data_IF_437903546645
#
_entry.id   IF_437903546645
#
_cell.length_a   1.000
_cell.length_b   1.000
_cell.length_c   1.000
_cell.angle_alpha   90.00
_cell.angle_beta   90.00
_cell.angle_gamma   90.00
#
_symmetry.space_group_name_H-M   'P 1'
#
loop_
_entity.id
_entity.type
_entity.pdbx_description
1 polymer ?
#
# COMPACT_ATOMS: atom_id res chain seq x y z
N UNK A 1 -6.65 -9.42 19.01
CA UNK A 1 -6.38 -8.24 18.76
C UNK A 1 -7.16 -8.33 17.02
N UNK A 2 -7.39 -7.10 16.75
CA UNK A 2 -7.65 -7.26 15.28
C UNK A 2 -6.65 -6.89 14.06
N UNK A 3 -6.67 -7.44 12.69
CA UNK A 3 -5.82 -7.17 12.09
C UNK A 3 -5.91 -6.82 10.64
N UNK A 4 -5.61 -5.98 10.19
CA UNK A 4 -6.21 -5.72 8.39
C UNK A 4 -5.16 -5.23 7.71
N UNK A 5 -5.42 -5.80 6.56
CA UNK A 5 -4.85 -4.95 5.30
C UNK A 5 -5.36 -4.66 4.62
N UNK A 6 -5.36 -3.54 4.00
CA UNK A 6 -5.77 -2.18 3.22
C UNK A 6 -5.31 -1.96 2.02
N UNK A 7 -5.76 -2.59 0.68
CA UNK A 7 -5.62 -2.00 -0.72
C UNK A 7 -5.89 -0.66 -0.78
N UNK A 8 -5.24 0.44 -1.14
CA UNK A 8 -5.16 1.61 -1.46
C UNK A 8 -4.71 1.69 -2.73
N UNK A 9 -5.75 2.94 -4.10
CA UNK A 9 -5.46 2.82 -4.91
C UNK A 9 -5.79 4.25 -5.05
N UNK A 10 -3.95 5.00 -5.67
CA UNK A 10 -4.09 6.35 -5.91
C UNK A 10 -4.09 6.51 -7.47
N UNK A 11 -4.87 7.41 -8.14
CA UNK A 11 -4.58 7.74 -9.77
C UNK A 11 -3.59 8.57 -9.73
N UNK A 12 -2.14 7.96 -10.16
CA UNK A 12 -1.39 9.40 -10.60
C UNK A 12 -1.72 9.91 -11.50
N UNK A 13 -2.35 9.63 -12.53
CA UNK A 13 -2.78 10.51 -13.56
C UNK A 13 -3.44 9.60 -14.79
N UNK A 14 -4.74 9.76 -15.34
CA UNK A 14 -5.17 9.50 -16.32
C UNK A 14 -5.26 10.39 -17.27
N UNK A 15 -4.38 9.73 -18.29
CA UNK A 15 -4.17 10.79 -19.41
C UNK A 15 -4.34 9.76 -21.21
N UNK A 16 -5.45 10.24 -20.92
CA UNK A 16 -5.59 9.89 -22.97
C UNK A 16 -5.08 10.13 -24.06
N UNK A 17 -4.40 11.13 -23.67
CA UNK A 17 -3.10 11.28 -24.74
C UNK A 17 -2.05 10.28 -24.66
N UNK A 18 -1.51 9.54 -23.93
CA UNK A 18 -0.53 8.42 -23.74
C UNK A 18 -0.79 7.20 -23.65
N UNK A 19 -2.43 7.03 -23.92
CA UNK A 19 -3.05 5.21 -23.48
C UNK A 19 -2.18 4.56 -22.61
N UNK A 20 -2.09 5.15 -21.02
CA UNK A 20 -1.30 5.27 -20.18
C UNK A 20 -2.30 5.46 -18.92
N UNK A 21 -2.52 4.30 -18.31
CA UNK A 21 -2.99 4.22 -17.41
C UNK A 21 -1.89 3.87 -15.82
N UNK A 22 -1.97 4.85 -15.01
CA UNK A 22 -1.05 4.77 -14.07
C UNK A 22 -1.74 5.06 -12.84
N UNK A 23 -2.10 3.65 -12.65
CA UNK A 23 -2.69 3.17 -11.02
C UNK A 23 -1.48 2.87 -10.36
N UNK A 24 -1.37 3.52 -9.53
CA UNK A 24 -0.74 3.02 -8.15
C UNK A 24 -1.58 2.27 -6.89
N UNK A 25 -0.98 1.51 -6.93
CA UNK A 25 -1.60 0.51 -5.30
C UNK A 25 -0.38 0.51 -4.44
N UNK A 26 -0.79 0.27 -3.17
CA UNK A 26 -0.11 0.41 -1.99
C UNK A 26 -1.12 -0.02 -0.57
N UNK A 27 -0.14 -0.68 0.01
CA UNK A 27 -0.60 -1.54 1.08
C UNK A 27 -0.87 -0.61 2.46
N UNK A 28 -1.69 -0.78 3.74
CA UNK A 28 -1.95 -0.10 4.81
C UNK A 28 -1.92 -1.23 6.12
N UNK A 29 -1.00 -1.23 6.81
CA UNK A 29 -1.26 -2.46 7.77
C UNK A 29 -1.95 -1.95 9.16
N UNK A 30 -3.33 -2.04 9.62
CA UNK A 30 -3.43 -1.70 11.04
C UNK A 30 -4.24 -2.37 11.99
N UNK A 31 -4.05 -2.19 12.98
CA UNK A 31 -4.86 -2.65 14.07
C UNK A 31 -5.89 -2.40 14.40
N UNK A 32 -6.60 -1.15 13.76
CA UNK A 32 -7.98 -0.55 13.52
C UNK A 32 -8.43 -0.53 12.24
N UNK A 33 -9.96 -0.54 12.34
CA UNK A 33 -10.34 -0.68 10.69
C UNK A 33 -9.91 0.93 10.65
N UNK A 34 -10.22 1.09 9.29
CA UNK A 34 -9.93 2.47 8.50
C UNK A 34 -11.29 3.19 8.76
N UNK A 35 -12.16 2.34 8.19
CA UNK A 35 -13.90 3.26 8.76
C UNK A 35 -13.89 3.65 10.15
N UNK A 36 -13.24 2.47 11.35
CA UNK A 36 -13.06 3.08 12.33
C UNK A 36 -12.39 4.83 12.59
N UNK A 37 -11.18 4.59 12.20
CA UNK A 37 -10.56 5.54 12.27
C UNK A 37 -10.79 7.21 11.46
N UNK A 38 -11.89 6.78 10.38
CA UNK A 38 -12.52 7.91 9.77
C UNK A 38 -13.23 8.50 10.82
N UNK A 39 -14.29 7.40 11.23
CA UNK A 39 -15.04 7.80 12.66
C UNK A 39 -14.65 8.59 13.69
N UNK A 40 -13.34 8.50 14.40
CA UNK A 40 -12.57 8.73 15.08
C UNK A 40 -11.84 10.26 14.52
N UNK A 41 -11.23 10.30 13.76
CA UNK A 41 -10.94 11.65 13.10
C UNK A 41 -11.70 12.68 12.82
N UNK A 42 -13.09 12.26 12.59
CA UNK A 42 -14.83 12.67 12.62
C UNK A 42 -15.10 13.45 13.96
N UNK A 43 -15.25 12.68 14.75
CA UNK A 43 -15.18 12.85 15.96
C UNK A 43 -14.62 13.64 16.89
N UNK A 44 -13.29 13.38 16.81
CA UNK A 44 -12.19 14.52 17.29
C UNK A 44 -12.44 15.34 16.83
N UNK A 45 -12.47 15.66 15.38
CA UNK A 45 -12.34 17.40 14.56
C UNK A 45 -13.95 18.06 15.12
N UNK A 46 -15.15 17.25 15.52
CA UNK A 46 -16.56 17.89 16.24
C UNK A 46 -16.20 18.38 17.45
N UNK A 47 -15.76 18.15 18.05
CA UNK A 47 -14.94 17.98 19.78
C UNK A 47 -14.42 19.37 19.72
N UNK A 48 -12.90 19.39 18.72
CA UNK A 48 -12.44 20.73 18.96
C UNK A 48 -12.55 21.06 18.36
N UNK A 49 -13.87 21.57 17.40
CA UNK A 49 -14.52 22.55 17.01
C UNK A 49 -15.46 23.16 18.17
N UNK A 50 -16.21 22.31 18.90
CA UNK A 50 -16.77 23.12 19.99
C UNK A 50 -15.86 23.48 20.92
N UNK A 51 -14.55 23.04 21.43
CA UNK A 51 -13.60 23.59 22.30
C UNK A 51 -12.81 25.01 22.06
N UNK A 52 -13.14 25.25 20.37
CA UNK A 52 -12.12 25.93 19.16
C UNK A 52 -10.66 26.25 19.13
N UNK A 53 -10.64 24.68 19.73
CA UNK A 53 -8.93 24.04 19.81
C UNK A 53 -8.77 23.53 17.57
N UNK A 54 -8.25 24.85 17.18
CA UNK A 54 -7.13 24.61 16.08
C UNK A 54 -6.12 24.04 15.77
N UNK A 55 -5.35 23.67 16.92
CA UNK A 55 -4.22 22.96 16.70
C UNK A 55 -4.44 21.87 15.94
N UNK A 56 -4.32 21.29 14.82
CA UNK A 56 -4.31 20.00 14.08
C UNK A 56 -5.84 19.56 13.76
N UNK A 57 -6.71 20.32 14.26
CA UNK A 57 -7.87 20.44 13.71
C UNK A 57 -8.46 19.54 12.52
N UNK A 58 -7.80 19.80 11.49
CA UNK A 58 -8.26 18.76 10.14
C UNK A 58 -7.39 17.50 9.90
N UNK A 59 -6.16 17.49 11.09
CA UNK A 59 -5.03 16.19 10.78
C UNK A 59 -6.01 15.01 10.83
N UNK A 60 -5.34 14.38 9.85
CA UNK A 60 -6.33 12.94 9.66
C UNK A 60 -5.32 11.78 10.21
N UNK A 61 -5.99 10.39 10.65
CA UNK A 61 -5.31 9.30 10.82
C UNK A 61 -4.47 9.09 10.38
N UNK A 62 -4.30 9.05 8.45
CA UNK A 62 -3.28 8.35 7.34
C UNK A 62 -1.91 9.72 7.84
N UNK A 63 -2.40 10.58 8.09
CA UNK A 63 -1.19 11.60 8.00
C UNK A 63 -0.21 11.00 8.96
N UNK A 64 -0.30 9.98 9.98
CA UNK A 64 0.51 9.27 11.11
C UNK A 64 1.88 8.85 10.06
N UNK A 65 2.96 9.34 10.68
CA UNK A 65 4.40 9.03 10.07
C UNK A 65 4.73 7.62 10.98
N UNK A 66 4.69 6.43 10.31
CA UNK A 66 5.30 5.29 11.22
C UNK A 66 6.98 5.08 11.05
N UNK A 67 7.29 5.12 12.36
CA UNK A 67 8.61 4.44 12.75
C UNK A 67 9.03 3.40 11.31
N UNK A 68 10.67 3.28 10.77
CA UNK A 68 10.80 2.31 9.75
C UNK A 68 10.55 0.90 10.75
N UNK A 69 10.54 -0.12 9.42
CA UNK A 69 10.30 -1.49 9.92
C UNK A 69 11.75 -2.30 9.60
N UNK A 70 12.54 -1.71 9.13
CA UNK A 70 13.58 -1.93 8.76
C UNK A 70 15.22 -2.17 10.63
N UNK A 71 15.09 -3.27 10.02
CA UNK A 71 15.80 -3.53 11.79
C UNK A 71 17.50 -2.78 11.83
N UNK A 72 17.50 -2.77 10.96
CA UNK A 72 19.29 -1.93 10.45
C UNK A 72 19.73 -0.56 10.50
N UNK A 73 18.42 0.23 10.25
CA UNK A 73 18.54 1.58 10.05
C UNK A 73 17.87 2.02 11.56
N UNK A 74 18.51 3.64 11.90
CA UNK A 74 18.48 4.41 12.81
C UNK A 74 16.47 4.86 12.84
N UNK A 75 16.06 4.39 13.98
CA UNK A 75 14.38 5.39 13.68
C UNK A 75 13.92 3.82 13.80
N UNK A 76 14.31 2.71 14.03
CA UNK A 76 13.74 1.32 13.52
C UNK A 76 12.97 1.47 15.08
N UNK A 77 11.40 0.78 14.75
CA UNK A 77 10.95 0.67 16.15
C UNK A 77 9.97 -0.91 16.31
N UNK A 78 10.78 -1.79 17.36
CA UNK A 78 10.12 -3.23 17.24
C UNK A 78 9.24 -3.41 17.69
N UNK A 79 8.55 -1.80 17.82
CA UNK A 79 6.94 -2.32 18.74
C UNK A 79 6.00 -1.78 17.82
N UNK A 80 6.73 -1.27 16.16
CA UNK A 80 5.92 -0.59 15.36
C UNK A 80 5.66 -1.88 14.21
N UNK A 81 4.78 -2.50 14.25
CA UNK A 81 4.05 -3.30 13.14
C UNK A 81 3.04 -2.40 12.28
N UNK A 82 2.37 -1.48 11.81
CA UNK A 82 1.71 -0.63 11.30
C UNK A 82 2.42 -0.07 10.22
N UNK A 83 1.61 0.41 9.22
CA UNK A 83 2.34 1.31 8.45
C UNK A 83 1.29 1.28 6.93
N UNK A 84 1.85 2.27 5.92
CA UNK A 84 1.76 1.89 4.75
C UNK A 84 3.15 1.82 3.70
N UNK A 85 3.17 0.79 2.51
CA UNK A 85 3.93 0.16 2.16
C UNK A 85 3.83 0.02 0.89
N UNK A 86 4.16 0.57 -0.27
CA UNK A 86 4.07 0.14 -1.60
C UNK A 86 5.41 0.10 -2.66
N UNK A 87 5.17 -0.87 -3.40
CA UNK A 87 6.27 -1.01 -4.37
C UNK A 87 5.92 0.44 -5.73
N UNK A 88 7.29 1.10 -5.62
CA UNK A 88 7.59 2.31 -7.04
C UNK A 88 9.03 1.99 -7.70
N UNK A 89 9.10 3.25 -8.23
CA UNK A 89 10.64 3.72 -8.96
C UNK A 89 11.34 4.59 -8.00
N UNK A 90 12.94 3.84 -8.43
CA UNK A 90 13.62 4.65 -7.18
C UNK A 90 13.70 6.34 -7.87
N UNK A 91 13.65 6.51 -8.80
CA UNK A 91 13.89 7.76 -9.73
C UNK A 91 13.12 8.81 -9.70
N UNK A 92 12.48 8.27 -9.03
CA UNK A 92 10.72 9.02 -9.44
C UNK A 92 10.28 9.26 -10.92
N UNK A 93 9.13 9.57 -10.93
CA UNK A 93 7.89 9.75 -12.47
C UNK A 93 8.91 10.54 -13.63
N UNK A 94 9.92 11.37 -13.34
CA UNK A 94 10.29 11.78 -14.60
C UNK A 94 11.38 11.45 -15.54
N UNK A 95 12.13 10.57 -14.50
CA UNK A 95 12.89 9.84 -15.41
C UNK A 95 12.14 8.45 -15.49
N UNK A 96 11.52 8.00 -14.58
CA UNK A 96 11.07 6.74 -15.12
C UNK A 96 10.33 6.90 -16.35
N UNK A 97 9.65 7.88 -16.49
CA UNK A 97 9.25 8.26 -18.17
C UNK A 97 10.10 8.27 -19.16
N UNK A 98 11.02 9.07 -18.82
CA UNK A 98 12.19 8.98 -19.84
C UNK A 98 12.61 7.29 -19.97
N UNK A 99 13.19 6.71 -18.92
CA UNK A 99 13.83 5.22 -19.39
C UNK A 99 13.20 4.48 -19.97
N UNK A 100 11.54 4.57 -19.72
CA UNK A 100 10.86 3.83 -20.17
C UNK A 100 11.07 4.07 -21.84
N UNK A 101 11.53 5.06 -22.43
CA UNK A 101 11.68 5.11 -23.96
C UNK A 101 13.10 4.60 -24.29
N UNK A 102 13.73 3.77 -23.24
CA UNK A 102 15.27 3.68 -23.85
C UNK A 102 16.33 2.75 -22.95
N UNK A 103 14.84 2.23 -21.90
CA UNK A 103 15.76 1.00 -21.13
C UNK A 103 15.16 -0.03 -20.68
N UNK A 104 15.52 -1.58 -20.30
CA UNK A 104 14.37 -2.60 -20.03
C UNK A 104 13.74 -2.81 -18.48
N UNK A 105 13.83 -1.18 -18.08
CA UNK A 105 13.34 -0.78 -16.93
C UNK A 105 13.99 0.05 -15.97
N UNK A 106 13.76 0.06 -14.98
CA UNK A 106 14.19 1.28 -13.39
C UNK A 106 14.55 0.33 -12.33
N UNK A 107 15.59 0.81 -11.56
CA UNK A 107 15.32 -0.04 -10.16
C UNK A 107 14.09 0.52 -9.68
N UNK A 108 13.10 -0.56 -8.52
CA UNK A 108 12.50 -0.45 -8.02
C UNK A 108 12.92 -0.52 -6.60
N UNK A 109 11.90 -0.26 -5.45
CA UNK A 109 12.20 0.15 -4.33
C UNK A 109 10.68 0.07 -3.63
N UNK A 110 10.82 -0.99 -2.64
CA UNK A 110 9.79 -0.92 -1.45
C UNK A 110 10.06 0.61 -0.58
N UNK A 111 8.72 1.18 -0.76
CA UNK A 111 8.55 2.73 0.30
C UNK A 111 7.68 1.94 1.77
N UNK A 112 8.59 2.47 2.59
CA UNK A 112 7.21 2.93 3.76
C UNK A 112 6.97 4.41 3.39
N UNK A 113 6.07 4.46 4.71
CA UNK A 113 5.13 5.67 4.48
C UNK A 113 4.82 5.75 3.03
N UNK A 114 3.88 5.17 2.48
CA UNK A 114 3.54 5.49 0.93
C UNK A 114 2.51 5.95 1.15
N UNK A 115 1.65 6.05 1.79
CA UNK A 115 0.89 7.51 1.79
C UNK A 115 1.40 8.82 1.63
N UNK A 116 2.67 8.95 1.24
CA UNK A 116 3.30 10.42 0.99
C UNK A 116 4.09 9.56 -0.66
N UNK A 117 4.04 11.02 -1.38
CA UNK A 117 4.28 10.85 -2.48
C UNK A 117 6.01 10.68 -2.29
N UNK A 118 6.64 10.25 -3.07
CA UNK A 118 8.23 10.38 -1.99
C UNK A 118 9.13 10.68 -3.56
N UNK A 119 9.41 11.88 -3.19
CA UNK A 119 10.89 12.12 -4.69
C UNK A 119 12.56 11.67 -4.20
N UNK A 120 13.28 11.24 -5.29
CA UNK A 120 14.48 10.89 -4.91
C UNK A 120 15.28 12.76 -4.54
N UNK A 121 15.80 12.41 -3.28
CA UNK A 121 16.64 13.95 -3.48
C UNK A 121 17.90 13.36 -4.23
N UNK A 122 18.57 14.30 -4.93
CA UNK A 122 19.51 14.18 -5.41
C UNK A 122 21.13 14.13 -5.07
N UNK A 123 20.87 15.33 -3.96
CA UNK A 123 22.37 15.97 -3.37
C UNK A 123 22.60 15.19 -1.96
N UNK A 124 21.60 14.44 -1.11
CA UNK A 124 22.09 12.96 -0.20
C UNK A 124 21.61 11.51 -0.35
N UNK A 125 21.55 11.08 -1.78
CA UNK A 125 21.21 10.12 -1.80
C UNK A 125 19.91 9.48 -1.00
N UNK A 126 19.16 10.09 -0.48
CA UNK A 126 17.64 9.80 0.26
C UNK A 126 16.41 10.74 -0.32
N UNK A 127 15.42 9.77 0.52
CA UNK A 127 14.05 9.92 -0.52
C UNK A 127 13.15 11.00 0.59
N UNK A 128 12.70 11.45 0.04
CA UNK A 128 11.76 13.04 0.87
C UNK A 128 10.78 12.80 0.75
N UNK A 129 10.12 12.50 1.64
CA UNK A 129 7.30 13.06 1.91
C UNK A 129 7.60 14.10 1.04
N UNK A 130 7.19 14.12 -0.34
CA UNK A 130 7.46 15.22 -1.18
C UNK A 130 5.39 15.99 -0.68
N UNK A 131 4.81 14.92 -0.79
CA UNK A 131 3.02 15.40 -0.52
C UNK A 131 2.78 14.09 -0.07
N UNK A 132 1.58 14.41 0.74
CA UNK A 132 0.75 13.26 0.88
C UNK A 132 -0.01 13.01 -0.55
N UNK A 133 -0.54 11.59 -0.81
CA UNK A 133 -1.23 11.29 -1.59
C UNK A 133 -2.78 11.72 -1.71
N UNK A 134 -3.45 12.30 -2.94
CA UNK A 134 -4.79 12.88 -2.69
C UNK A 134 -5.86 11.85 -1.57
N UNK A 135 -6.56 13.08 -0.99
CA UNK A 135 -7.87 12.70 -0.15
C UNK A 135 -8.52 11.40 -0.51
N UNK A 136 -8.77 11.40 -2.38
CA UNK A 136 -9.47 10.39 -2.60
C UNK A 136 -8.92 9.23 -2.56
N UNK A 137 -7.51 8.89 -2.28
CA UNK A 137 -7.15 7.61 -2.71
C UNK A 137 -7.41 6.90 -0.87
N UNK A 138 -7.99 7.78 0.37
CA UNK A 138 -8.22 7.22 1.37
C UNK A 138 -9.71 7.00 1.58
N UNK A 139 -10.56 7.36 0.64
CA UNK A 139 -12.05 7.21 0.65
C UNK A 139 -12.43 5.46 0.42
N UNK A 140 -13.73 5.04 1.23
CA UNK A 140 -13.94 3.45 1.27
C UNK A 140 -14.86 3.18 -0.51
N UNK A 141 -14.35 4.22 -1.54
CA UNK A 141 -14.69 3.84 -2.84
C UNK A 141 -13.18 3.38 -3.39
N UNK A 142 -12.05 4.13 -2.90
CA UNK A 142 -10.62 3.55 -3.56
C UNK A 142 -9.82 2.77 -2.48
N UNK A 143 -10.52 1.92 -1.48
CA UNK A 143 -9.99 1.15 -0.68
C UNK A 143 -10.23 0.07 -0.38
N UNK A 144 -10.17 -1.19 -0.10
CA UNK A 144 -10.47 -2.69 0.42
C UNK A 144 -9.48 -3.00 1.20
N UNK A 145 -10.24 -2.66 2.37
CA UNK A 145 -9.80 -3.20 3.93
C UNK A 145 -10.23 -4.80 3.89
N UNK A 146 -9.44 -5.97 4.39
CA UNK A 146 -9.68 -6.65 4.65
C UNK A 146 -9.47 -7.18 5.85
N UNK A 147 -10.00 -7.75 6.83
CA UNK A 147 -9.78 -8.52 8.35
C UNK A 147 -8.67 -9.87 7.90
N UNK A 148 -7.96 -9.99 8.58
CA UNK A 148 -7.14 -11.21 8.46
C UNK A 148 -6.51 -11.68 9.68
N UNK A 149 -5.75 -12.90 9.66
CA UNK A 149 -5.52 -13.72 10.99
C UNK A 149 -4.05 -13.14 11.91
N UNK A 150 -4.01 -13.22 12.73
CA UNK A 150 -2.49 -12.84 13.15
C UNK A 150 -1.30 -13.37 12.50
N UNK A 151 -1.42 -14.74 12.16
CA UNK A 151 -0.53 -15.25 11.69
C UNK A 151 -0.29 -14.92 10.05
N UNK A 152 -1.15 -15.12 9.45
CA UNK A 152 -1.43 -14.10 7.87
C UNK A 152 -0.65 -12.60 8.02
N UNK A 153 -1.13 -11.65 9.58
CA UNK A 153 -0.74 -9.90 9.88
C UNK A 153 1.02 -10.35 10.13
N UNK A 154 1.33 -11.27 10.86
CA UNK A 154 2.67 -11.58 10.68
C UNK A 154 3.82 -12.00 9.67
N UNK A 155 2.57 -12.60 8.83
CA UNK A 155 3.98 -13.28 7.69
C UNK A 155 3.92 -12.05 6.76
N UNK A 156 2.51 -11.60 6.59
CA UNK A 156 2.99 -10.64 5.49
C UNK A 156 3.89 -9.61 5.67
N UNK A 157 3.80 -8.95 7.42
CA UNK A 157 4.69 -7.78 7.86
C UNK A 157 6.07 -8.51 7.65
N UNK A 158 6.30 -9.56 8.14
CA UNK A 158 7.92 -10.07 7.78
C UNK A 158 8.39 -10.01 6.34
N UNK A 159 7.24 -10.55 5.31
CA UNK A 159 7.75 -10.45 4.10
C UNK A 159 7.86 -9.21 3.24
N UNK A 160 6.63 -7.95 3.90
CA UNK A 160 7.23 -7.03 3.72
C UNK A 160 8.90 -6.04 4.09
N UNK A 161 8.90 -6.61 5.30
CA UNK A 161 9.92 -6.32 5.88
C UNK A 161 11.39 -6.63 5.40
N UNK A 162 11.44 -7.95 4.70
CA UNK A 162 12.26 -8.69 3.87
C UNK A 162 12.71 -7.46 2.40
N UNK A 163 11.35 -7.29 1.97
CA UNK A 163 11.68 -6.51 0.62
C UNK A 163 11.90 -4.97 0.98
N UNK A 164 11.74 -4.75 1.90
CA UNK A 164 12.23 -2.89 2.64
C UNK A 164 13.81 -3.07 2.78
N UNK A 165 14.48 -4.37 3.41
CA UNK A 165 15.79 -4.45 4.03
C UNK A 165 15.81 -4.44 2.20
N UNK A 166 15.49 -5.91 1.14
CA UNK A 166 16.19 -5.98 0.69
C UNK A 166 16.63 -4.87 -0.80
N UNK A 167 15.72 -3.95 -0.74
CA UNK A 167 15.61 -2.68 -1.69
C UNK A 167 16.11 -1.51 -0.75
N UNK A 168 16.95 -1.82 0.27
CA UNK A 168 17.35 -0.37 1.42
C UNK A 168 18.47 -0.01 0.56
N UNK A 169 19.05 -0.53 -0.08
CA UNK A 169 20.67 -0.09 -0.69
C UNK A 169 20.26 0.42 -2.27
N UNK A 170 19.02 0.48 -2.53
CA UNK A 170 18.42 0.80 -3.60
C UNK A 170 18.30 2.78 -3.82
N UNK A 171 19.76 3.76 -4.01
CA UNK A 171 19.70 4.73 -4.38
C UNK A 171 18.92 5.84 -4.45
N UNK A 172 18.39 6.89 -4.30
CA UNK A 172 17.79 7.71 -5.24
C UNK A 172 18.00 8.11 -6.60
N UNK A 173 18.92 7.80 -7.25
CA UNK A 173 19.36 7.78 -8.79
C UNK A 173 19.17 6.19 -9.08
N UNK A 174 19.08 5.21 -8.56
CA UNK A 174 18.54 4.27 -9.13
C UNK A 174 19.59 3.40 -10.13
N UNK A 175 20.84 3.54 -9.58
CA UNK A 175 22.28 3.10 -9.81
C UNK A 175 22.24 1.49 -9.62
N UNK A 176 22.10 1.27 -8.39
CA UNK A 176 22.34 0.37 -7.98
C UNK A 176 20.71 -0.75 -7.75
N UNK A 177 20.84 -1.68 -8.88
CA UNK A 177 20.01 -2.54 -9.30
C UNK A 177 19.36 -4.05 -8.65
N UNK A 178 18.38 -4.13 -8.08
CA UNK A 178 18.22 -5.50 -7.94
C UNK A 178 17.22 -5.95 -8.61
N UNK A 179 17.90 -7.40 -9.27
CA UNK A 179 17.16 -7.62 -10.83
C UNK A 179 16.16 -8.97 -10.18
N UNK A 180 15.54 -8.54 -9.17
CA UNK A 180 14.52 -9.35 -8.54
C UNK A 180 13.56 -7.97 -8.23
N UNK A 181 13.94 -6.67 -8.14
CA UNK A 181 13.04 -5.15 -8.12
C UNK A 181 13.07 -4.72 -9.23
N UNK A 182 13.25 -4.76 -10.35
CA UNK A 182 13.17 -3.81 -11.52
C UNK A 182 11.68 -3.22 -11.39
N UNK A 183 11.51 -2.06 -11.42
CA UNK A 183 10.48 -1.31 -11.53
C UNK A 183 10.02 -0.97 -12.71
N UNK A 184 8.75 -1.69 -13.69
CA UNK A 184 8.33 -1.49 -14.86
C UNK A 184 6.89 -0.79 -14.62
N UNK A 185 6.44 0.46 -15.49
CA UNK A 185 5.12 0.92 -15.36
C UNK A 185 4.28 0.69 -16.24
N UNK A 186 4.52 -0.59 -17.15
CA UNK A 186 4.21 -0.77 -18.44
C UNK A 186 3.31 -1.94 -17.98
N UNK A 187 4.24 -2.87 -17.50
CA UNK A 187 3.43 -3.96 -16.34
C UNK A 187 3.01 -3.57 -15.06
N UNK A 188 2.59 -2.48 -14.31
CA UNK A 188 2.30 -2.29 -13.18
C UNK A 188 2.36 -3.12 -11.97
N UNK A 189 4.34 -2.59 -12.14
CA UNK A 189 4.55 -3.53 -11.06
C UNK A 189 3.99 -3.78 -9.80
N UNK A 190 3.74 -1.83 -9.14
CA UNK A 190 3.25 -1.58 -7.98
C UNK A 190 2.23 -2.49 -7.54
N UNK A 191 1.11 -2.79 -8.89
CA UNK A 191 0.34 -3.71 -8.35
C UNK A 191 0.49 -4.85 -8.13
N UNK A 192 1.00 -5.57 -9.22
CA UNK A 192 1.47 -7.08 -9.16
C UNK A 192 2.45 -7.05 -7.57
N UNK A 193 3.10 -5.80 -7.27
CA UNK A 193 3.46 -6.33 -6.18
C UNK A 193 2.73 -6.32 -4.51
N UNK A 194 1.59 -5.90 -4.81
CA UNK A 194 0.52 -5.62 -4.10
C UNK A 194 -0.08 -7.07 -3.91
N UNK A 195 -0.60 -7.62 -5.50
CA UNK A 195 -1.34 -8.79 -5.63
C UNK A 195 -0.29 -9.89 -5.01
N UNK A 196 0.84 -10.27 -5.31
CA UNK A 196 1.40 -11.00 -4.83
C UNK A 196 1.96 -11.05 -3.16
N UNK A 197 1.87 -9.74 -2.52
CA UNK A 197 2.03 -9.90 -1.57
C UNK A 197 0.83 -10.21 -0.73
N UNK A 198 -0.65 -10.38 -1.01
CA UNK A 198 -2.09 -11.06 -0.45
C UNK A 198 -2.07 -12.57 -0.98
N UNK A 199 -1.38 -12.48 -1.97
CA UNK A 199 -0.83 -14.14 -2.21
C UNK A 199 -0.54 -14.90 -1.70
N UNK A 200 0.79 -14.34 -0.97
CA UNK A 200 1.60 -14.82 0.02
C UNK A 200 1.01 -14.97 1.15
N UNK A 201 -0.73 -14.62 1.46
CA UNK A 201 -0.68 -14.90 2.79
C UNK A 201 -2.01 -15.97 2.52
N UNK A 202 -2.33 -16.74 1.60
CA UNK A 202 -3.33 -17.23 0.52
C UNK A 202 -4.86 -16.09 0.43
N UNK A 203 -4.62 -14.63 0.48
CA UNK A 203 -5.86 -14.14 -0.35
C UNK A 203 -5.46 -13.79 -1.75
N UNK A 204 -5.63 -14.92 -2.98
CA UNK A 204 -6.03 -15.16 -3.96
C UNK A 204 -6.80 -14.16 -4.55
N UNK A 205 -6.45 -13.61 -5.63
CA UNK A 205 -7.13 -12.71 -6.66
C UNK A 205 -7.86 -13.68 -7.49
N UNK A 206 -9.12 -14.68 -7.90
CA UNK A 206 -9.09 -15.31 -8.37
C UNK A 206 -9.47 -14.85 -9.56
N UNK A 207 -9.05 -14.63 -10.84
CA UNK A 207 -9.91 -13.70 -12.20
C UNK A 207 -9.47 -15.61 -13.05
N UNK A 208 -11.30 -15.46 -13.32
CA UNK A 208 -12.01 -16.20 -14.11
C UNK A 208 -11.18 -15.86 -15.86
N UNK A 209 -11.18 -14.54 -15.93
CA UNK A 209 -10.85 -14.36 -16.99
C UNK A 209 -9.22 -13.55 -17.56
N UNK A 210 -8.85 -14.23 -18.46
CA UNK A 210 -7.45 -13.72 -18.86
C UNK A 210 -6.98 -12.55 -18.75
N UNK A 211 -5.97 -11.99 -17.74
CA UNK A 211 -5.89 -10.50 -17.87
C UNK A 211 -6.20 -9.17 -18.62
N UNK A 212 -7.31 -8.69 -17.29
CA UNK A 212 -8.02 -7.41 -17.79
C UNK A 212 -8.20 -7.29 -19.45
N UNK A 213 -9.15 -7.01 -19.84
CA UNK A 213 -10.14 -6.98 -21.02
C UNK A 213 -9.09 -5.72 -21.65
N UNK A 214 -8.72 -5.09 -22.85
CA UNK A 214 -7.63 -4.91 -23.25
C UNK A 214 -8.04 -2.87 -23.33
N UNK A 215 -9.81 -3.46 -23.24
CA UNK A 215 -10.75 -1.96 -22.78
C UNK A 215 -10.69 -1.07 -20.99
N UNK A 216 -10.49 -2.07 -20.43
CA UNK A 216 -11.07 -1.58 -19.13
C UNK A 216 -9.45 -1.12 -18.01
N UNK A 217 -9.38 -0.08 -17.40
CA UNK A 217 -8.10 0.49 -16.87
C UNK A 217 -8.04 -0.15 -15.20
N UNK A 218 -6.51 -0.71 -15.40
CA UNK A 218 -6.30 -1.42 -13.71
C UNK A 218 -7.51 -0.78 -13.03
N UNK A 219 -7.09 0.19 -12.90
CA UNK A 219 -8.25 1.17 -11.36
C UNK A 219 -9.61 0.10 -11.35
N UNK A 220 -10.22 0.36 -12.34
CA UNK A 220 -11.45 -0.06 -12.49
C UNK A 220 -11.71 -1.97 -12.74
N UNK A 221 -10.93 -2.43 -13.41
CA UNK A 221 -10.36 -3.86 -12.61
C UNK A 221 -10.64 -4.25 -11.35
N UNK A 222 -9.47 -3.62 -11.02
CA UNK A 222 -9.49 -3.34 -9.32
C UNK A 222 -10.25 -3.49 -8.23
N UNK A 223 -11.28 -2.27 -8.89
CA UNK A 223 -11.95 -1.97 -8.23
C UNK A 223 -13.25 -2.79 -8.40
N UNK A 224 -13.40 -3.23 -9.42
CA UNK A 224 -14.89 -4.36 -9.83
C UNK A 224 -14.36 -5.59 -8.93
N UNK A 225 -13.45 -5.85 -8.51
CA UNK A 225 -12.75 -7.11 -7.91
C UNK A 225 -12.84 -7.04 -6.45
N UNK A 226 -12.95 -5.58 -6.00
CA UNK A 226 -12.81 -5.55 -4.49
C UNK A 226 -14.34 -5.69 -3.62
N UNK A 227 -15.51 -5.80 -4.66
CA UNK A 227 -16.51 -6.91 -3.53
C UNK A 227 -16.61 -8.49 -3.46
N UNK A 228 -16.21 -8.64 -4.33
CA UNK A 228 -15.62 -10.03 -4.36
C UNK A 228 -14.40 -10.56 -3.49
N UNK A 229 -13.58 -9.97 -3.32
CA UNK A 229 -12.30 -9.97 -2.55
C UNK A 229 -13.03 -9.64 -1.11
N UNK A 230 -13.38 -8.98 -1.09
CA UNK A 230 -15.06 -8.64 1.10
C UNK A 230 -15.24 -9.85 1.16
N UNK A 231 -16.08 -10.40 0.03
CA UNK A 231 -16.91 -11.14 -0.05
C UNK A 231 -16.27 -12.58 0.26
N UNK A 232 -15.60 -13.23 -0.19
CA UNK A 232 -14.77 -14.74 -0.11
C UNK A 232 -13.42 -14.06 1.35
N UNK A 233 -12.79 -13.01 1.44
CA UNK A 233 -12.34 -12.64 2.84
C UNK A 233 -13.22 -13.01 4.15
N UNK A 234 -14.80 -11.57 4.15
CA UNK A 234 -15.76 -12.17 4.74
C UNK A 234 -16.42 -13.56 5.22
N UNK A 235 -16.05 -14.19 4.42
CA UNK A 235 -16.87 -15.69 4.02
C UNK A 235 -15.44 -16.29 4.64
N UNK A 236 -14.54 -16.26 4.47
CA UNK A 236 -13.05 -17.21 5.22
C UNK A 236 -13.02 -16.91 6.83
N UNK A 237 -13.19 -15.52 6.95
CA UNK A 237 -13.24 -15.11 8.20
C UNK A 237 -14.56 -16.30 9.24
N UNK A 238 -15.66 -15.79 8.82
CA UNK A 238 -16.75 -16.65 9.45
C UNK A 238 -16.25 -18.30 9.38
N UNK A 239 -15.52 -18.85 8.57
CA UNK A 239 -15.32 -20.27 8.75
C UNK A 239 -14.51 -20.44 9.77
N UNK A 240 -13.21 -19.91 10.18
CA UNK A 240 -11.96 -19.61 10.81
C UNK A 240 -12.80 -19.77 12.09
N UNK A 241 -14.01 -18.74 12.30
CA UNK A 241 -14.95 -17.98 13.39
C UNK A 241 -15.19 -19.75 14.08
N UNK A 242 -15.55 -20.30 13.33
CA UNK A 242 -16.67 -21.93 13.38
C UNK A 242 -15.33 -22.44 14.09
N UNK A 243 -14.37 -22.65 13.13
CA UNK A 243 -13.43 -23.79 13.72
C UNK A 243 -12.90 -23.02 15.02
N UNK A 244 -12.57 -21.85 15.29
CA UNK A 244 -11.46 -21.87 17.06
C UNK A 244 -12.89 -22.04 17.52
N UNK A 245 -14.02 -22.04 17.48
CA UNK A 245 -14.97 -21.87 18.31
C UNK A 245 -15.33 -23.83 18.56
N UNK A 246 -15.06 -24.57 17.70
CA UNK A 246 -15.02 -25.84 18.10
C UNK A 246 -13.82 -26.13 18.77
N UNK A 247 -13.04 -25.61 18.41
CA UNK A 247 -11.41 -25.85 19.16
C UNK A 247 -11.23 -25.83 20.66
N UNK A 248 -12.28 -24.65 21.07
CA UNK A 248 -12.31 -23.98 22.33
C UNK A 248 -13.23 -25.24 23.64
N UNK A 249 -13.76 -26.14 22.22
CA UNK A 249 -15.05 -26.95 23.67
C UNK A 249 -14.26 -28.11 24.19
N UNK A 250 -13.26 -28.77 23.70
CA UNK A 250 -12.05 -29.42 24.61
C UNK A 250 -11.74 -28.95 25.58
#
# INVERSE_FOLDING_TARGET
MQYYVTIYIDILFEKDLLKLDVTHAFLGLTHTHPDELDKIDSQTRMQKLKNADWKDFDKKWYEKIYPTINPYVLGYDSSNDEGFFGFGSATGLGKMLKDKFFSDGNAGKVFENNQYLVSPNSEDNRYIRKKLRSSNTFLSSNRCVLEISQEQYKTLFQSIQNDVYETSFVGSQGEIKNEKFIYDITNNNCVTWVLNKLDSIGIEIIDNEEWLPDNISIRDSLLMKFPCLKFYNTTFCKFQNIDSNLESIK
#
